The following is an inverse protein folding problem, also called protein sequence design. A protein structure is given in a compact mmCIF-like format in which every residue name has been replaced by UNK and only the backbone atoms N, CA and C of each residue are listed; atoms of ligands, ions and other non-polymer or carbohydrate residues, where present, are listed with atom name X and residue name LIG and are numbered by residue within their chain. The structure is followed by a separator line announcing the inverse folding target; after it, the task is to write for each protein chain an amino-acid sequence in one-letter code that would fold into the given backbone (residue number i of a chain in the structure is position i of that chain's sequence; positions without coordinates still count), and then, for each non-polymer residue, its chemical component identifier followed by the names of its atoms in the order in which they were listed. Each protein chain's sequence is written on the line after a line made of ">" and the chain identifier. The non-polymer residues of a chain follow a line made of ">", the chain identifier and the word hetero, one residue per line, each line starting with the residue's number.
data_IF_321411598765
#
_entry.id   IF_321411598765
#
_cell.length_a   1.000
_cell.length_b   1.000
_cell.length_c   1.000
_cell.angle_alpha   90.00
_cell.angle_beta   90.00
_cell.angle_gamma   90.00
#
_symmetry.space_group_name_H-M   'P 1'
#
loop_
_entity.id
_entity.type
_entity.pdbx_description
1 polymer ?
#
# COMPACT_ATOMS: atom_id res chain seq x y z
N UNK A 1 25.14 -30.35 -76.30
CA UNK A 1 24.48 -30.64 -77.69
C UNK A 1 22.69 -31.19 -77.12
N UNK A 2 22.34 -29.75 -77.67
CA UNK A 2 20.40 -30.17 -77.95
C UNK A 2 19.73 -29.97 -76.71
N UNK A 3 19.24 -28.34 -76.96
CA UNK A 3 17.90 -27.28 -76.91
C UNK A 3 16.61 -28.05 -76.56
N UNK A 4 15.73 -27.92 -76.01
CA UNK A 4 14.32 -27.63 -76.48
C UNK A 4 13.48 -27.35 -75.54
N UNK A 5 12.72 -27.06 -74.67
CA UNK A 5 12.03 -25.44 -74.97
C UNK A 5 10.52 -26.30 -74.95
N UNK A 6 9.52 -26.37 -74.08
CA UNK A 6 7.96 -26.48 -74.33
C UNK A 6 8.01 -24.89 -73.39
N UNK A 7 6.85 -24.35 -74.04
CA UNK A 7 5.96 -23.19 -73.18
C UNK A 7 4.40 -23.31 -72.62
N UNK A 8 4.13 -23.24 -71.70
CA UNK A 8 2.39 -23.18 -71.54
C UNK A 8 2.16 -22.48 -70.73
N UNK A 9 1.21 -21.60 -71.39
CA UNK A 9 0.82 -20.73 -70.50
C UNK A 9 -1.09 -21.40 -69.87
N UNK A 10 -1.09 -21.19 -69.08
CA UNK A 10 -2.26 -20.70 -68.32
C UNK A 10 -2.49 -19.55 -67.00
N UNK A 11 -3.28 -18.59 -67.16
CA UNK A 11 -3.94 -17.96 -66.23
C UNK A 11 -4.29 -18.33 -64.92
N UNK A 12 -3.93 -16.98 -64.24
CA UNK A 12 -4.31 -17.38 -62.54
C UNK A 12 -5.31 -15.65 -62.43
N UNK A 13 -6.46 -16.00 -61.78
CA UNK A 13 -7.53 -15.10 -61.87
C UNK A 13 -6.94 -13.90 -60.86
N UNK A 14 -7.17 -12.72 -61.04
CA UNK A 14 -7.38 -12.02 -60.29
C UNK A 14 -8.60 -11.98 -59.20
N UNK A 15 -7.94 -12.23 -57.91
CA UNK A 15 -8.83 -12.43 -56.16
C UNK A 15 -8.41 -10.21 -56.09
N UNK A 16 -9.73 -10.61 -55.72
CA UNK A 16 -10.48 -8.71 -55.78
C UNK A 16 -10.01 -8.71 -54.58
N UNK A 17 -9.50 -7.97 -53.66
CA UNK A 17 -9.17 -7.52 -52.41
C UNK A 17 -10.94 -7.00 -52.37
N UNK A 18 -11.00 -7.71 -50.69
CA UNK A 18 -12.89 -7.75 -50.53
C UNK A 18 -12.50 -6.98 -49.34
N UNK A 19 -11.85 -5.50 -49.32
CA UNK A 19 -11.78 -4.62 -48.07
C UNK A 19 -12.78 -4.56 -46.98
N UNK A 20 -12.58 -5.37 -46.00
CA UNK A 20 -13.42 -5.21 -44.66
C UNK A 20 -13.76 -3.79 -44.09
N UNK A 21 -14.54 -3.30 -44.14
CA UNK A 21 -14.73 -2.03 -43.56
C UNK A 21 -14.06 -2.30 -42.44
N UNK A 22 -13.72 -1.35 -41.24
CA UNK A 22 -13.44 -1.23 -40.01
C UNK A 22 -14.57 -1.46 -38.86
N UNK A 23 -14.24 -2.06 -37.88
CA UNK A 23 -15.90 -2.49 -37.01
C UNK A 23 -15.57 -0.75 -36.06
N UNK A 24 -16.65 -0.18 -36.45
CA UNK A 24 -16.89 1.20 -36.08
C UNK A 24 -17.19 0.66 -34.52
N UNK A 25 -16.87 1.17 -33.74
CA UNK A 25 -16.36 1.15 -32.14
C UNK A 25 -17.75 2.17 -32.22
N UNK A 26 -18.82 1.82 -31.68
CA UNK A 26 -20.02 2.48 -31.90
C UNK A 26 -19.98 2.65 -30.16
N UNK A 27 -18.98 4.40 -30.08
CA UNK A 27 -19.44 4.80 -28.49
C UNK A 27 -20.72 4.27 -28.13
N UNK A 28 -20.67 3.61 -26.92
CA UNK A 28 -21.83 3.43 -26.03
C UNK A 28 -22.65 4.65 -25.44
N UNK A 29 -23.47 4.80 -25.61
CA UNK A 29 -24.13 6.45 -24.83
C UNK A 29 -23.59 5.93 -23.55
N UNK A 30 -23.34 7.83 -23.42
CA UNK A 30 -22.70 7.77 -21.76
C UNK A 30 -23.86 7.54 -20.86
N UNK A 31 -24.76 7.42 -21.01
CA UNK A 31 -25.67 7.26 -19.99
C UNK A 31 -26.28 5.90 -19.68
N UNK A 32 -25.67 5.03 -20.75
CA UNK A 32 -25.34 3.49 -20.05
C UNK A 32 -24.33 3.19 -19.32
N UNK A 33 -23.25 3.64 -19.44
CA UNK A 33 -21.58 3.76 -18.76
C UNK A 33 -21.88 4.40 -17.21
N UNK A 34 -23.22 5.42 -17.37
CA UNK A 34 -23.28 5.96 -15.81
C UNK A 34 -23.94 5.27 -15.09
N UNK A 35 -25.08 4.45 -15.60
CA UNK A 35 -25.55 3.17 -14.79
C UNK A 35 -24.87 2.12 -14.68
N UNK A 36 -24.11 1.75 -15.35
CA UNK A 36 -23.03 0.42 -15.14
C UNK A 36 -22.55 1.08 -13.88
N UNK A 37 -22.19 1.92 -13.74
CA UNK A 37 -21.12 2.63 -12.72
C UNK A 37 -21.43 2.86 -11.43
N UNK A 38 -23.07 3.22 -11.29
CA UNK A 38 -23.96 3.58 -10.20
C UNK A 38 -24.33 2.05 -9.99
N UNK A 39 -24.67 0.94 -10.63
CA UNK A 39 -24.97 -0.56 -10.80
C UNK A 39 -23.43 -1.03 -9.79
N UNK A 40 -22.28 -0.59 -10.09
CA UNK A 40 -20.86 -0.96 -9.60
C UNK A 40 -20.68 -0.62 -8.30
N UNK A 41 -21.13 0.91 -8.31
CA UNK A 41 -21.01 1.23 -6.71
C UNK A 41 -21.92 0.60 -5.72
N UNK A 42 -22.95 0.00 -5.49
CA UNK A 42 -23.99 -0.36 -5.29
C UNK A 42 -23.40 -2.07 -4.42
N UNK A 43 -23.33 -2.76 -5.66
CA UNK A 43 -22.51 -3.58 -5.39
C UNK A 43 -21.42 -3.67 -4.45
N UNK A 44 -20.75 -3.31 -4.68
CA UNK A 44 -19.37 -2.33 -3.63
C UNK A 44 -19.86 -2.24 -2.52
N UNK A 45 -20.69 -1.68 -2.19
CA UNK A 45 -21.45 -1.46 -0.67
C UNK A 45 -21.62 -1.93 -0.22
N UNK A 46 -22.25 -3.36 -0.74
CA UNK A 46 -22.79 -4.35 -0.58
C UNK A 46 -21.77 -5.65 -0.11
N UNK A 47 -20.91 -5.60 -0.93
CA UNK A 47 -19.75 -6.37 -0.79
C UNK A 47 -18.89 -5.86 0.60
N UNK A 48 -18.68 -4.53 0.74
CA UNK A 48 -18.14 -3.63 2.25
C UNK A 48 -19.07 -4.92 3.69
N UNK A 49 -20.45 -4.25 3.64
CA UNK A 49 -21.37 -4.85 4.73
C UNK A 49 -21.32 -6.51 4.79
N UNK A 50 -21.14 -6.71 3.51
CA UNK A 50 -20.98 -8.45 3.83
C UNK A 50 -19.30 -8.79 4.31
N UNK A 51 -18.60 -8.07 4.38
CA UNK A 51 -16.85 -8.17 4.29
C UNK A 51 -17.38 -7.81 6.30
N UNK A 52 -18.09 -6.74 6.31
CA UNK A 52 -18.23 -5.93 8.06
C UNK A 52 -19.27 -8.00 8.71
N UNK A 53 -19.90 -8.09 8.08
CA UNK A 53 -20.83 -9.31 8.69
C UNK A 53 -20.13 -10.27 8.71
N UNK A 54 -19.17 -10.52 7.94
CA UNK A 54 -18.64 -12.12 8.09
C UNK A 54 -17.43 -11.43 9.16
N UNK A 55 -16.73 -10.49 8.86
CA UNK A 55 -15.71 -10.21 9.73
C UNK A 55 -16.50 -10.48 11.61
N UNK A 56 -17.83 -10.09 12.12
CA UNK A 56 -18.30 -9.82 13.05
C UNK A 56 -18.36 -11.96 13.01
N UNK A 57 -19.31 -12.64 12.38
CA UNK A 57 -18.88 -13.66 12.50
C UNK A 57 -17.68 -14.32 12.59
N UNK A 58 -17.02 -14.19 12.29
CA UNK A 58 -15.51 -14.70 12.06
C UNK A 58 -14.80 -14.83 13.80
N UNK A 59 -15.52 -13.12 14.06
CA UNK A 59 -14.88 -12.73 15.53
C UNK A 59 -15.68 -13.86 16.89
N UNK A 60 -16.98 -14.58 16.03
CA UNK A 60 -17.81 -14.95 17.24
C UNK A 60 -17.32 -16.28 16.47
N UNK A 61 -16.79 -16.96 15.90
CA UNK A 61 -15.97 -18.32 15.86
C UNK A 61 -17.36 -19.16 14.82
N UNK A 62 -17.99 -18.04 14.16
CA UNK A 62 -19.35 -18.79 13.39
C UNK A 62 -18.68 -19.43 12.30
N UNK A 63 -17.37 -18.67 11.20
CA UNK A 63 -17.16 -18.96 10.23
C UNK A 63 -15.28 -19.17 10.23
N UNK A 64 -15.27 -19.69 8.88
CA UNK A 64 -13.47 -20.06 9.41
C UNK A 64 -12.91 -18.78 9.24
N UNK A 65 -11.76 -19.31 9.21
CA UNK A 65 -10.41 -17.77 8.60
C UNK A 65 -10.30 -17.75 6.94
N UNK A 66 -10.71 -19.52 6.24
CA UNK A 66 -10.72 -19.09 5.02
C UNK A 66 -12.55 -18.64 4.06
N UNK A 67 -12.96 -18.91 5.05
CA UNK A 67 -14.47 -18.24 4.43
C UNK A 67 -14.13 -16.39 4.62
N UNK A 68 -13.70 -15.98 5.95
CA UNK A 68 -13.26 -15.02 5.76
C UNK A 68 -12.08 -14.16 4.64
N UNK A 69 -11.35 -15.16 4.14
CA UNK A 69 -10.41 -15.07 3.26
C UNK A 69 -10.85 -14.64 1.71
N UNK A 70 -12.31 -15.45 1.58
CA UNK A 70 -13.08 -15.55 0.48
C UNK A 70 -13.63 -14.29 -0.03
N UNK A 71 -14.19 -13.98 1.61
CA UNK A 71 -14.90 -12.55 1.40
C UNK A 71 -13.73 -11.41 1.29
N UNK A 72 -13.01 -11.75 1.24
CA UNK A 72 -11.98 -10.31 1.50
C UNK A 72 -11.33 -10.69 -0.08
N UNK A 73 -11.35 -11.18 -0.76
CA UNK A 73 -11.16 -11.72 -2.15
C UNK A 73 -12.12 -11.09 -3.13
N UNK A 74 -13.05 -11.58 -2.78
CA UNK A 74 -14.65 -10.41 -3.13
C UNK A 74 -14.51 -8.83 -3.39
N UNK A 75 -13.75 -8.68 -2.30
CA UNK A 75 -14.47 -7.17 -1.82
C UNK A 75 -13.58 -6.61 -3.33
N UNK A 76 -11.83 -7.09 -3.03
CA UNK A 76 -10.83 -6.72 -3.78
C UNK A 76 -11.78 -7.45 -5.29
N UNK A 77 -11.98 -7.85 -5.49
CA UNK A 77 -12.62 -8.17 -7.07
C UNK A 77 -13.56 -7.20 -7.14
N UNK A 78 -14.62 -6.60 -6.46
CA UNK A 78 -15.91 -5.63 -6.96
C UNK A 78 -14.72 -4.19 -6.89
N UNK A 79 -13.93 -4.06 -5.87
CA UNK A 79 -12.83 -2.75 -6.06
C UNK A 79 -12.31 -2.12 -7.42
N UNK A 80 -11.31 -3.36 -7.94
CA UNK A 80 -10.92 -3.66 -8.82
C UNK A 80 -11.60 -3.56 -10.37
N UNK A 81 -13.32 -4.06 -10.25
CA UNK A 81 -13.45 -3.86 -11.14
C UNK A 81 -14.56 -1.97 -11.21
N UNK A 82 -14.48 -1.22 -10.66
CA UNK A 82 -14.70 -0.07 -10.17
C UNK A 82 -13.92 0.76 -10.78
N UNK A 83 -12.38 0.33 -10.46
CA UNK A 83 -11.00 1.25 -11.12
C UNK A 83 -10.77 0.87 -12.30
N UNK A 84 -11.86 -0.19 -13.19
CA UNK A 84 -11.43 -0.08 -14.47
C UNK A 84 -12.83 0.17 -15.00
N UNK A 85 -13.52 0.67 -14.48
CA UNK A 85 -14.81 1.54 -15.19
C UNK A 85 -14.89 3.20 -14.77
N UNK A 86 -14.35 3.20 -13.37
CA UNK A 86 -13.92 5.06 -13.47
C UNK A 86 -12.37 5.58 -13.57
N UNK A 87 -11.57 5.49 -14.78
CA UNK A 87 -10.66 5.47 -15.34
C UNK A 87 -10.63 7.62 -15.54
N UNK A 88 -11.68 8.05 -15.34
CA UNK A 88 -11.87 9.40 -15.93
C UNK A 88 -11.41 10.00 -14.53
N UNK A 89 -10.40 10.22 -14.32
CA UNK A 89 -9.27 11.20 -13.16
C UNK A 89 -10.31 12.62 -13.62
N UNK A 90 -11.21 12.55 -12.24
CA UNK A 90 -11.54 14.07 -12.58
C UNK A 90 -10.70 14.75 -11.44
N UNK A 91 -9.21 15.53 -12.65
CA UNK A 91 -8.65 16.69 -12.17
C UNK A 91 -8.89 17.81 -11.52
N UNK A 92 -9.51 18.01 -10.48
CA UNK A 92 -9.92 19.96 -10.03
C UNK A 92 -8.83 20.26 -10.23
N UNK A 93 -9.15 20.87 -10.92
CA UNK A 93 -8.06 22.91 -11.00
C UNK A 93 -6.59 22.85 -12.14
N UNK A 94 -7.14 22.83 -13.15
CA UNK A 94 -6.21 23.92 -14.55
C UNK A 94 -7.38 25.01 -14.79
N UNK A 95 -6.92 26.19 -13.63
CA UNK A 95 -7.20 27.56 -14.12
C UNK A 95 -6.35 28.12 -15.14
N UNK A 96 -6.60 28.60 -16.63
CA UNK A 96 -5.79 28.92 -17.16
C UNK A 96 -4.88 29.94 -16.70
N UNK A 97 -3.56 30.35 -17.24
CA UNK A 97 -2.25 31.29 -17.52
C UNK A 97 -3.10 32.70 -18.01
N UNK A 98 -2.41 33.69 -16.95
CA UNK A 98 -2.24 34.72 -17.46
C UNK A 98 -0.61 34.93 -16.75
N UNK A 99 0.34 35.57 -17.86
CA UNK A 99 1.29 36.61 -17.89
C UNK A 99 1.25 37.33 -17.45
N UNK A 100 2.47 37.64 -16.65
CA UNK A 100 2.89 39.14 -17.15
C UNK A 100 4.30 39.39 -15.53
N UNK A 101 5.01 39.46 -15.85
CA UNK A 101 6.16 40.51 -15.08
C UNK A 101 7.02 40.03 -14.19
N UNK A 102 8.38 39.73 -13.59
CA UNK A 102 9.31 40.42 -13.36
C UNK A 102 9.71 40.22 -11.55
N UNK A 103 10.18 39.88 -11.24
CA UNK A 103 11.69 40.17 -10.37
C UNK A 103 12.19 39.85 -9.16
N UNK A 104 13.59 39.02 -9.28
CA UNK A 104 14.26 38.64 -8.64
C UNK A 104 14.83 39.78 -7.78
N UNK A 105 15.73 39.45 -6.30
CA UNK A 105 15.57 38.47 -5.69
C UNK A 105 15.28 39.09 -3.96
N UNK A 106 14.80 37.84 -3.34
CA UNK A 106 15.67 38.40 -1.61
C UNK A 106 15.59 36.57 -0.90
N UNK A 107 16.34 36.78 -0.06
CA UNK A 107 16.90 35.53 1.31
C UNK A 107 15.27 35.35 1.75
N UNK A 108 15.01 33.90 1.98
CA UNK A 108 14.54 33.60 3.13
C UNK A 108 14.92 31.66 2.90
N UNK A 109 15.08 31.86 4.18
CA UNK A 109 15.96 30.48 5.20
C UNK A 109 14.98 29.49 4.82
N UNK A 110 16.02 27.95 4.52
CA UNK A 110 15.15 27.04 4.71
C UNK A 110 13.81 26.44 5.61
N UNK A 111 12.75 26.00 5.27
CA UNK A 111 11.82 25.43 6.10
C UNK A 111 12.32 24.09 6.26
N UNK A 112 12.88 23.74 7.66
CA UNK A 112 12.83 22.68 8.33
C UNK A 112 11.49 21.50 8.28
N UNK A 113 11.63 20.59 7.77
CA UNK A 113 10.28 19.56 7.64
C UNK A 113 9.27 19.84 8.82
N UNK A 114 8.23 20.39 8.62
CA UNK A 114 7.04 20.65 9.43
C UNK A 114 6.28 19.05 9.67
N UNK A 115 6.76 18.45 11.38
CA UNK A 115 6.42 17.08 11.13
C UNK A 115 4.46 17.77 11.48
N UNK A 116 3.92 16.64 10.77
CA UNK A 116 2.34 16.87 10.67
C UNK A 116 1.82 16.57 12.65
N UNK A 117 1.62 17.64 13.05
CA UNK A 117 0.94 18.01 14.17
C UNK A 117 -0.59 18.17 14.26
N UNK A 118 -0.91 17.65 12.96
CA UNK A 118 -2.18 17.52 12.74
C UNK A 118 -3.43 16.35 13.20
N UNK A 119 -2.51 15.18 13.89
CA UNK A 119 -3.27 13.97 14.28
C UNK A 119 -3.83 13.94 15.53
N UNK A 120 -3.35 14.69 16.32
CA UNK A 120 -4.15 14.80 17.95
C UNK A 120 -5.55 15.34 17.80
N UNK A 121 -6.25 15.94 16.89
CA UNK A 121 -7.34 16.88 16.94
C UNK A 121 -8.51 15.93 16.72
N UNK A 122 -8.55 14.87 16.98
CA UNK A 122 -9.76 14.25 17.34
C UNK A 122 -9.83 12.84 18.41
N UNK A 123 -9.30 13.72 19.65
CA UNK A 123 -10.12 12.74 20.91
C UNK A 123 -11.08 13.49 21.43
N UNK A 124 -11.87 12.88 21.21
CA UNK A 124 -13.23 12.78 22.05
C UNK A 124 -12.98 12.55 23.46
N UNK A 125 -13.58 13.91 24.15
CA UNK A 125 -13.95 13.80 25.57
C UNK A 125 -13.65 12.39 26.18
N UNK A 126 -12.78 12.05 26.85
CA UNK A 126 -12.65 10.67 27.55
C UNK A 126 -14.07 10.56 28.85
N UNK A 127 -14.89 9.55 29.03
CA UNK A 127 -15.62 9.54 30.12
C UNK A 127 -14.28 9.16 31.15
N UNK A 128 -14.27 9.84 32.12
CA UNK A 128 -13.24 9.97 33.52
C UNK A 128 -13.65 8.55 34.34
N UNK A 129 -12.98 7.58 34.21
CA UNK A 129 -12.87 6.42 35.06
C UNK A 129 -13.57 6.94 36.29
N UNK A 130 -13.37 8.18 36.61
CA UNK A 130 -13.48 8.17 38.78
C UNK A 130 -14.48 8.25 38.61
N UNK A 131 -15.82 8.49 37.65
CA UNK A 131 -17.14 8.34 38.22
C UNK A 131 -17.81 6.50 38.56
N UNK A 132 -17.19 5.84 38.30
CA UNK A 132 -17.09 4.05 37.82
C UNK A 132 -17.72 3.52 39.28
N UNK A 133 -18.80 3.35 39.95
CA UNK A 133 -19.03 3.01 41.00
C UNK A 133 -18.61 1.26 41.07
N UNK A 134 -18.35 0.53 39.79
CA UNK A 134 -18.62 -0.62 40.34
C UNK A 134 -16.72 -1.16 40.19
N UNK A 135 -16.28 -1.83 41.05
CA UNK A 135 -14.67 -2.23 41.55
C UNK A 135 -14.23 -2.84 40.04
N UNK A 136 -15.65 -4.33 39.32
CA UNK A 136 -14.50 -5.20 38.64
C UNK A 136 -14.51 -4.37 37.40
N UNK A 137 -15.52 -3.62 36.69
CA UNK A 137 -15.76 -2.72 35.58
C UNK A 137 -14.63 -1.83 35.79
N UNK A 138 -14.26 -1.19 37.01
CA UNK A 138 -12.76 -0.14 36.93
C UNK A 138 -11.33 -1.16 36.81
N UNK A 139 -11.13 -2.28 37.02
CA UNK A 139 -10.22 -3.40 37.36
C UNK A 139 -10.18 -3.69 36.02
N UNK A 140 -11.18 -3.84 35.20
CA UNK A 140 -11.20 -4.16 33.50
C UNK A 140 -10.91 -3.33 32.88
N UNK A 141 -11.14 -1.84 32.61
CA UNK A 141 -11.16 -0.96 31.78
C UNK A 141 -9.53 -0.29 32.50
N UNK A 142 -8.94 -0.56 33.40
CA UNK A 142 -7.39 -0.20 34.21
C UNK A 142 -6.56 -0.70 33.62
N UNK A 143 -6.77 -2.45 33.13
CA UNK A 143 -6.45 -3.34 32.48
C UNK A 143 -6.17 -2.85 31.12
N UNK A 144 -7.54 -2.37 30.81
CA UNK A 144 -7.38 -2.01 28.84
C UNK A 144 -6.49 -0.80 28.94
N UNK A 145 -6.64 0.38 29.87
CA UNK A 145 -5.98 1.31 29.55
C UNK A 145 -4.20 0.75 29.64
N UNK A 146 -3.85 -0.08 30.54
CA UNK A 146 -2.64 -0.79 30.27
C UNK A 146 -2.27 -1.55 28.95
N UNK A 147 -3.32 -2.04 28.44
CA UNK A 147 -2.62 -2.07 26.83
C UNK A 147 -2.61 -0.81 25.60
N UNK A 148 -3.45 -0.08 26.70
CA UNK A 148 -3.21 1.48 25.53
C UNK A 148 -2.28 1.76 25.42
N UNK A 149 -1.59 1.80 26.76
CA UNK A 149 -0.12 2.65 27.13
C UNK A 149 0.68 1.43 26.15
N UNK A 150 0.83 0.18 26.21
CA UNK A 150 1.82 -0.64 25.57
C UNK A 150 1.48 -0.37 24.38
N UNK A 151 0.69 -0.29 23.53
CA UNK A 151 0.39 -0.31 22.37
C UNK A 151 1.27 1.11 21.50
N UNK A 152 1.09 1.70 22.82
CA UNK A 152 1.29 3.44 22.16
C UNK A 152 3.31 3.13 22.33
N UNK A 153 3.62 2.29 23.52
CA UNK A 153 4.90 2.44 23.15
C UNK A 153 5.43 1.32 22.44
N UNK A 154 4.88 0.62 21.78
CA UNK A 154 5.00 -0.72 20.66
C UNK A 154 4.97 0.38 19.51
N UNK A 155 4.18 1.45 19.51
CA UNK A 155 4.67 2.39 18.39
C UNK A 155 5.47 3.36 18.37
N UNK A 156 5.95 4.15 19.15
CA UNK A 156 7.12 4.77 19.58
C UNK A 156 8.08 3.84 19.25
N UNK A 157 8.43 2.57 19.32
CA UNK A 157 9.30 1.80 19.16
C UNK A 157 9.64 1.44 17.90
N UNK A 158 8.28 1.16 16.82
CA UNK A 158 8.67 1.12 15.96
C UNK A 158 8.44 -0.97 15.49
N UNK A 159 7.57 -1.13 16.44
CA UNK A 159 7.37 -2.58 16.84
C UNK A 159 5.94 -2.55 15.79
N UNK A 160 5.11 -1.55 15.71
CA UNK A 160 4.02 -1.97 14.76
C UNK A 160 4.26 -0.70 13.93
N UNK A 161 3.10 -0.42 12.85
CA UNK A 161 3.20 0.88 11.76
C UNK A 161 1.93 1.09 12.41
N UNK A 162 1.86 2.66 11.95
CA UNK A 162 0.54 3.65 11.65
C UNK A 162 -0.70 2.85 11.74
N UNK A 163 -0.82 1.83 10.89
CA UNK A 163 -2.66 1.53 10.46
C UNK A 163 -2.54 0.26 11.29
N UNK A 164 -1.98 -0.23 12.10
CA UNK A 164 -1.81 -1.47 13.08
C UNK A 164 -2.31 -0.87 14.65
N UNK A 165 -1.72 0.27 14.61
CA UNK A 165 -2.03 1.12 15.88
C UNK A 165 -2.81 1.84 15.81
N UNK A 166 -3.60 2.89 14.91
CA UNK A 166 -4.69 3.12 14.73
C UNK A 166 -5.92 1.99 14.98
N UNK A 167 -6.15 1.01 14.18
CA UNK A 167 -6.82 0.11 14.03
C UNK A 167 -6.69 -1.08 15.41
N UNK A 168 -6.14 -0.67 16.08
CA UNK A 168 -5.82 -1.45 17.56
C UNK A 168 -6.69 -0.30 18.60
N UNK A 169 -6.21 0.74 18.96
CA UNK A 169 -6.22 1.38 19.87
C UNK A 169 -7.90 2.28 19.10
N UNK A 170 -8.85 2.02 17.94
CA UNK A 170 -9.87 2.77 17.67
C UNK A 170 -10.91 1.33 18.26
N UNK A 171 -10.65 0.00 18.00
CA UNK A 171 -11.14 -1.20 18.90
C UNK A 171 -10.84 -1.25 20.26
N UNK A 172 -9.85 -0.45 20.68
CA UNK A 172 -9.80 -0.41 22.73
C UNK A 172 -10.93 0.69 23.02
N UNK A 173 -11.02 1.70 22.14
CA UNK A 173 -11.81 2.74 22.42
C UNK A 173 -13.04 2.29 22.10
N UNK A 174 -13.50 1.80 21.44
CA UNK A 174 -15.14 1.05 21.26
C UNK A 174 -15.24 -0.16 21.98
N UNK A 175 -14.21 -0.68 22.35
CA UNK A 175 -14.39 -1.64 23.91
C UNK A 175 -14.68 -0.94 24.92
N UNK A 176 -14.03 -0.17 24.89
CA UNK A 176 -14.04 0.93 26.53
C UNK A 176 -15.38 1.60 26.09
N UNK A 177 -15.80 2.06 25.21
CA UNK A 177 -17.22 2.87 25.38
C UNK A 177 -18.45 2.00 25.17
N UNK A 178 -18.67 0.48 24.67
CA UNK A 178 -19.40 -0.29 24.72
C UNK A 178 -19.30 -0.80 26.05
N UNK A 179 -18.50 -1.20 26.75
CA UNK A 179 -18.87 -1.42 28.36
C UNK A 179 -19.44 -0.66 28.98
N UNK A 180 -18.64 0.71 28.92
CA UNK A 180 -19.48 1.86 29.95
C UNK A 180 -20.87 1.68 29.22
N UNK A 181 -21.39 1.85 28.40
CA UNK A 181 -22.74 2.03 27.86
C UNK A 181 -23.73 0.81 27.84
N UNK A 182 -22.86 -0.12 28.20
CA UNK A 182 -23.73 -1.66 28.33
C UNK A 182 -23.76 -1.48 29.70
N UNK A 183 -22.64 -1.06 30.56
CA UNK A 183 -23.29 -0.78 32.30
C UNK A 183 -23.91 0.02 32.73
N UNK A 184 -24.07 1.30 31.86
CA UNK A 184 -25.47 1.93 32.40
C UNK A 184 -26.42 1.34 31.73
N UNK A 185 -26.84 1.08 30.48
CA UNK A 185 -28.38 0.66 30.13
C UNK A 185 -28.68 -0.48 30.78
N UNK A 186 -27.63 -1.09 31.19
CA UNK A 186 -27.76 -2.71 32.21
C UNK A 186 -27.66 -2.92 32.94
N UNK A 187 -27.18 -2.20 34.56
CA UNK A 187 -26.13 -2.40 35.66
C UNK A 187 -26.75 -3.79 35.96
N UNK A 188 -27.83 -4.64 35.97
CA UNK A 188 -27.46 -6.04 36.55
C UNK A 188 -27.13 -7.13 35.85
N UNK A 189 -26.34 -6.65 34.73
CA UNK A 189 -26.34 -7.77 33.97
C UNK A 189 -24.22 -7.62 33.60
N UNK A 190 -23.77 -8.82 33.15
CA UNK A 190 -22.39 -8.80 33.05
C UNK A 190 -22.27 -9.07 32.05
N UNK A 191 -22.90 -8.53 30.70
CA UNK A 191 -22.75 -8.53 29.23
C UNK A 191 -21.60 -7.55 28.52
N UNK A 192 -21.04 -6.70 29.94
CA UNK A 192 -20.17 -5.79 29.29
C UNK A 192 -19.08 -6.16 29.57
N UNK A 193 -18.63 -7.93 29.84
CA UNK A 193 -17.65 -8.65 30.42
C UNK A 193 -17.20 -9.22 28.90
N UNK A 194 -17.99 -9.80 28.28
CA UNK A 194 -17.61 -10.67 27.14
C UNK A 194 -17.29 -9.27 26.22
N UNK A 195 -17.56 -8.27 26.00
CA UNK A 195 -16.79 -7.22 25.33
C UNK A 195 -15.48 -6.63 25.98
N UNK A 196 -15.30 -6.98 26.68
CA UNK A 196 -13.59 -7.07 26.66
C UNK A 196 -12.59 -7.92 26.69
N UNK A 197 -13.27 -9.02 26.41
CA UNK A 197 -12.67 -10.24 26.62
C UNK A 197 -11.66 -10.11 25.19
N UNK A 198 -10.12 -10.90 25.19
CA UNK A 198 -9.25 -11.14 24.74
C UNK A 198 -9.60 -11.73 23.41
N UNK A 199 -8.88 -11.23 22.53
CA UNK A 199 -8.83 -12.14 20.87
C UNK A 199 -8.85 -11.13 19.56
N UNK A 200 -9.48 -10.28 19.37
CA UNK A 200 -9.11 -9.56 18.19
C UNK A 200 -8.03 -8.98 17.65
N UNK A 201 -7.36 -8.30 19.33
CA UNK A 201 -6.16 -7.39 18.91
C UNK A 201 -4.82 -8.21 18.04
N UNK A 202 -4.81 -10.02 18.11
CA UNK A 202 -4.19 -10.54 17.08
C UNK A 202 -4.29 -10.52 15.71
N UNK A 203 -5.77 -10.79 15.41
CA UNK A 203 -5.99 -10.87 14.02
C UNK A 203 -5.65 -9.28 13.75
N UNK A 204 -6.52 -8.50 14.38
CA UNK A 204 -5.85 -6.87 13.31
C UNK A 204 -4.55 -6.79 13.30
N UNK A 205 -3.58 -7.28 14.19
CA UNK A 205 -2.30 -7.10 13.99
C UNK A 205 -1.61 -7.81 12.95
N UNK A 206 -2.75 -8.89 12.58
CA UNK A 206 -1.85 -9.51 11.30
C UNK A 206 -2.47 -9.17 10.51
N UNK A 207 -4.09 -8.99 9.98
CA UNK A 207 -5.32 -8.39 9.24
C UNK A 207 -3.93 -6.78 8.45
N UNK A 208 -3.42 -6.06 9.28
CA UNK A 208 -2.96 -4.24 9.33
C UNK A 208 -1.65 -4.83 8.79
N UNK A 209 -0.58 -6.09 9.02
CA UNK A 209 0.40 -5.93 8.76
C UNK A 209 0.96 -5.39 7.40
N UNK A 210 1.81 -4.64 7.10
CA UNK A 210 2.56 -4.16 5.95
C UNK A 210 2.80 -5.60 5.23
N UNK A 211 2.68 -6.00 4.22
CA UNK A 211 3.00 -7.01 2.81
C UNK A 211 4.25 -6.48 2.01
N UNK A 212 5.19 -6.67 1.88
CA UNK A 212 6.20 -6.67 0.54
C UNK A 212 5.77 -7.52 -0.31
N UNK A 213 5.73 -6.73 -1.56
CA UNK A 213 4.58 -7.94 -2.83
C UNK A 213 6.20 -7.62 -3.52
N UNK A 214 7.12 -6.40 -3.79
CA UNK A 214 8.52 -7.04 -4.33
C UNK A 214 9.59 -6.31 -4.09
N UNK A 215 10.76 -6.23 -4.65
CA UNK A 215 12.45 -5.81 -4.25
C UNK A 215 12.71 -5.66 -5.51
N UNK A 216 13.46 -4.53 -5.47
CA UNK A 216 14.06 -4.36 -6.74
C UNK A 216 15.47 -3.54 -6.18
N UNK A 217 16.76 -4.35 -7.26
CA UNK A 217 18.02 -3.75 -6.82
C UNK A 217 18.05 -3.26 -8.23
N UNK A 218 19.20 -1.79 -8.17
CA UNK A 218 19.14 -0.52 -9.18
C UNK A 218 20.39 -0.25 -9.01
N UNK A 219 21.31 -0.43 -10.38
CA UNK A 219 22.65 0.20 -10.05
C UNK A 219 22.46 1.78 -10.20
N UNK A 220 23.31 2.63 -9.06
CA UNK A 220 22.72 3.93 -8.54
C UNK A 220 23.61 4.88 -9.50
N UNK A 221 24.24 4.08 -10.98
CA UNK A 221 25.28 4.86 -11.75
C UNK A 221 24.33 4.77 -12.82
N UNK A 222 23.97 4.08 -13.06
CA UNK A 222 23.83 3.52 -14.77
C UNK A 222 22.04 3.62 -14.74
N UNK A 223 21.10 3.32 -13.48
CA UNK A 223 20.18 3.24 -12.92
C UNK A 223 19.57 2.07 -13.75
N UNK A 224 20.18 1.16 -13.87
CA UNK A 224 20.06 -0.01 -14.68
C UNK A 224 19.49 -0.87 -13.38
N UNK A 225 18.45 -1.82 -13.80
CA UNK A 225 17.79 -2.70 -13.35
C UNK A 225 18.78 -4.00 -12.80
N UNK A 226 19.62 -4.25 -12.00
CA UNK A 226 20.01 -5.41 -11.54
C UNK A 226 19.41 -6.58 -11.45
N UNK A 227 18.39 -6.35 -10.25
CA UNK A 227 17.41 -7.14 -10.04
C UNK A 227 16.26 -7.41 -9.07
N UNK A 228 15.58 -7.98 -9.22
CA UNK A 228 13.84 -7.81 -9.02
C UNK A 228 13.03 -9.28 -8.70
N UNK A 229 12.80 -9.16 -7.54
CA UNK A 229 12.05 -10.15 -7.26
C UNK A 229 10.48 -9.65 -6.84
N UNK A 230 9.79 -10.50 -6.86
CA UNK A 230 8.21 -10.24 -7.04
C UNK A 230 7.76 -9.26 -8.40
N UNK A 231 6.81 -8.81 -8.79
CA UNK A 231 6.38 -7.92 -9.31
C UNK A 231 6.17 -6.47 -9.41
N UNK A 232 6.94 -5.74 -9.82
CA UNK A 232 7.39 -4.76 -9.62
C UNK A 232 6.21 -3.83 -10.36
N UNK A 233 5.44 -2.64 -9.73
CA UNK A 233 3.97 -1.83 -10.58
C UNK A 233 5.34 -0.56 -11.20
N UNK A 234 4.20 -0.33 -12.68
CA UNK A 234 4.93 0.91 -13.04
C UNK A 234 5.14 1.88 -12.47
N UNK A 235 3.98 2.11 -11.45
CA UNK A 235 4.40 3.30 -10.66
C UNK A 235 5.88 3.51 -9.69
N UNK A 236 6.47 2.36 -9.66
CA UNK A 236 7.70 1.98 -8.70
C UNK A 236 9.30 1.94 -9.13
N UNK A 237 8.80 2.06 -10.63
CA UNK A 237 9.77 2.21 -11.91
C UNK A 237 9.89 3.91 -12.07
N UNK A 238 8.33 4.65 -12.43
CA UNK A 238 8.31 5.78 -12.27
C UNK A 238 9.33 6.76 -10.85
N UNK A 239 9.03 6.08 -9.52
CA UNK A 239 9.89 6.41 -8.59
C UNK A 239 11.09 6.62 -8.46
N UNK A 240 11.71 5.46 -9.69
CA UNK A 240 13.40 5.70 -10.20
C UNK A 240 13.81 6.96 -10.49
N UNK A 241 13.09 7.52 -11.19
CA UNK A 241 13.42 8.74 -11.77
C UNK A 241 13.90 9.93 -10.65
N UNK A 242 13.30 9.59 -9.39
CA UNK A 242 13.63 10.61 -7.85
C UNK A 242 14.81 9.78 -7.73
N UNK A 243 15.39 9.20 -8.16
CA UNK A 243 16.83 8.74 -7.68
C UNK A 243 17.81 9.84 -8.22
N UNK A 244 17.67 10.32 -9.50
CA UNK A 244 18.22 11.53 -9.82
C UNK A 244 18.86 12.83 -8.70
N UNK A 245 17.75 12.79 -7.67
CA UNK A 245 18.01 13.94 -6.45
C UNK A 245 18.91 12.90 -5.86
N UNK A 246 19.20 11.74 -5.82
CA UNK A 246 20.32 11.21 -4.57
C UNK A 246 21.97 11.42 -4.99
N UNK A 247 22.20 11.55 -6.55
CA UNK A 247 23.37 11.14 -6.98
C UNK A 247 24.68 12.46 -6.98
N UNK A 248 23.57 13.69 -6.85
CA UNK A 248 24.25 14.76 -6.23
C UNK A 248 25.35 15.67 -5.60
N UNK A 249 24.52 14.81 -4.34
CA UNK A 249 25.08 15.67 -2.93
C UNK A 249 26.60 15.33 -2.18
N UNK A 250 27.53 15.75 -3.00
CA UNK A 250 29.10 15.20 -2.60
C UNK A 250 30.25 15.72 -1.47
N UNK A 251 29.19 15.44 -0.67
CA UNK A 251 29.57 15.30 0.35
C UNK A 251 29.45 14.85 2.00
N UNK A 252 28.04 14.29 1.60
CA UNK A 252 27.37 13.68 3.14
C UNK A 252 27.24 11.94 2.83
N UNK A 253 28.10 11.35 3.30
CA UNK A 253 27.65 9.75 3.29
C UNK A 253 25.89 9.37 3.12
N UNK A 254 25.47 9.02 2.58
CA UNK A 254 24.29 8.56 1.44
C UNK A 254 23.15 7.78 2.99
N UNK A 255 24.15 7.04 3.84
CA UNK A 255 24.39 5.76 4.42
C UNK A 255 23.25 6.41 5.77
N UNK A 256 21.88 6.77 4.96
CA UNK A 256 20.86 6.91 6.19
C UNK A 256 19.09 7.81 5.30
N UNK A 257 19.42 8.25 4.42
CA UNK A 257 18.13 9.23 3.68
C UNK A 257 17.36 7.58 3.16
N UNK A 258 16.40 7.75 3.59
CA UNK A 258 15.00 6.76 3.46
C UNK A 258 14.59 7.57 2.57
N UNK A 259 13.57 6.95 1.11
CA UNK A 259 12.64 7.73 0.55
C UNK A 259 11.40 6.89 0.67
N UNK A 260 10.76 7.55 1.33
CA UNK A 260 9.20 6.74 1.00
C UNK A 260 8.41 7.46 0.95
N UNK A 261 7.21 7.21 -0.45
CA UNK A 261 6.76 7.70 -1.00
C UNK A 261 5.22 6.92 -1.04
N UNK A 262 4.07 7.31 -1.12
CA UNK A 262 3.02 6.88 -1.75
C UNK A 262 2.46 6.59 -3.22
N UNK A 263 2.09 5.35 -3.85
CA UNK A 263 1.31 5.63 -5.19
C UNK A 263 0.35 6.00 -4.77
N UNK A 264 -0.80 6.00 -6.44
CA UNK A 264 -2.17 6.40 -6.29
C UNK A 264 -2.42 5.31 -5.83
N UNK A 265 -2.19 3.75 -6.02
CA UNK A 265 -2.62 3.06 -5.26
C UNK A 265 -2.99 2.40 -4.13
N UNK A 266 -2.16 3.75 -3.42
CA UNK A 266 -1.99 3.46 -1.87
C UNK A 266 -1.19 2.45 -1.25
N UNK A 267 -0.02 2.35 -2.10
CA UNK A 267 1.03 1.23 -1.65
C UNK A 267 2.46 2.08 -1.00
N UNK A 268 3.00 1.88 -0.34
CA UNK A 268 4.18 2.78 -0.07
C UNK A 268 5.67 1.99 -0.46
N UNK A 269 6.34 2.99 -1.79
CA UNK A 269 7.60 3.02 -2.50
C UNK A 269 8.31 3.11 -1.35
N UNK A 270 9.22 2.30 -1.24
CA UNK A 270 10.90 2.74 -0.22
C UNK A 270 12.02 2.45 -1.01
N UNK A 271 12.67 3.08 -1.13
CA UNK A 271 13.69 3.49 -1.78
C UNK A 271 14.59 3.77 -0.44
N UNK A 272 15.73 2.57 -0.55
CA UNK A 272 16.95 2.56 0.39
C UNK A 272 18.60 2.48 -0.65
N UNK A 273 19.29 3.81 -0.24
CA UNK A 273 20.19 4.01 -1.21
C UNK A 273 20.71 3.63 -0.25
N UNK A 274 22.41 2.86 -0.64
CA UNK A 274 23.43 1.83 -1.06
C UNK A 274 24.57 3.34 -1.46
N UNK A 275 25.94 2.41 -1.15
CA UNK A 275 26.94 3.47 -1.94
C UNK A 275 27.06 2.79 -3.22
N UNK A 276 26.56 1.66 -3.68
CA UNK A 276 26.30 1.90 -4.94
C UNK A 276 25.62 1.32 -5.96
N UNK A 277 24.52 0.81 -5.15
CA UNK A 277 23.31 0.70 -5.65
C UNK A 277 21.79 1.07 -5.06
N UNK A 278 20.80 0.84 -5.06
CA UNK A 278 19.92 1.27 -4.58
C UNK A 278 18.53 0.38 -4.25
N UNK A 279 18.06 -0.10 -3.01
CA UNK A 279 17.18 -1.19 -2.81
C UNK A 279 15.45 -0.43 -3.24
N UNK A 280 14.83 -0.96 -4.14
CA UNK A 280 13.23 -0.05 -4.25
C UNK A 280 12.26 -1.33 -3.94
N UNK A 281 11.68 -1.24 -2.84
CA UNK A 281 10.89 -2.25 -1.90
C UNK A 281 9.15 -1.81 -2.18
N UNK A 282 8.29 -2.27 -2.70
CA UNK A 282 6.72 -2.12 -2.44
C UNK A 282 6.04 -3.23 -1.55
N UNK A 283 5.17 -1.78 -0.47
CA UNK A 283 4.98 -2.51 0.25
C UNK A 283 3.21 -1.79 0.49
N UNK A 284 2.37 -3.21 0.79
CA UNK A 284 1.01 -3.10 0.35
C UNK A 284 0.62 -1.75 1.92
N UNK A 285 1.31 -0.73 2.61
CA UNK A 285 1.12 0.25 3.16
C UNK A 285 2.10 0.67 4.06
N UNK A 286 2.49 1.45 4.76
CA UNK A 286 3.90 1.48 5.96
C UNK A 286 4.53 0.58 6.65
N UNK A 287 5.52 0.51 6.12
CA UNK A 287 6.00 -0.73 6.68
C UNK A 287 6.49 -0.43 8.39
N UNK A 288 6.49 -1.64 9.18
CA UNK A 288 7.15 -1.72 10.76
C UNK A 288 8.40 -1.09 10.33
N UNK A 289 8.74 0.00 11.59
CA UNK A 289 10.47 0.21 11.52
C UNK A 289 11.43 -1.37 11.60
N UNK A 290 10.89 -2.08 12.08
CA UNK A 290 11.77 -3.45 11.91
C UNK A 290 12.17 -4.15 10.50
N UNK A 291 10.87 -4.23 10.07
CA UNK A 291 11.00 -4.63 8.94
C UNK A 291 11.91 -3.44 7.70
N UNK A 292 11.74 -2.34 7.79
CA UNK A 292 12.88 -1.55 6.91
C UNK A 292 14.17 -1.59 7.22
N UNK A 293 14.53 -1.95 8.65
CA UNK A 293 15.75 -2.14 9.02
C UNK A 293 16.17 -3.42 8.89
N UNK A 294 15.40 -4.26 8.72
CA UNK A 294 15.86 -5.63 8.38
C UNK A 294 16.09 -5.99 6.52
N UNK A 295 15.22 -5.02 5.93
CA UNK A 295 15.26 -4.91 4.76
C UNK A 295 16.99 -4.23 4.17
N UNK A 296 17.02 -2.69 4.86
CA UNK A 296 18.31 -2.41 4.89
C UNK A 296 19.22 -3.04 5.57
N UNK A 297 19.25 -4.08 5.99
CA UNK A 297 20.54 -5.02 6.35
C UNK A 297 20.42 -6.24 5.11
N UNK A 298 19.77 -6.29 4.42
CA UNK A 298 19.90 -7.28 3.95
C UNK A 298 20.55 -6.62 2.16
N UNK A 299 19.71 -5.52 2.17
CA UNK A 299 20.97 -4.27 0.88
C UNK A 299 22.40 -4.10 1.32
N UNK A 300 22.63 -4.18 2.51
CA UNK A 300 23.74 -3.72 2.78
C UNK A 300 24.72 -5.00 2.94
N UNK A 301 24.16 -6.32 3.18
CA UNK A 301 24.56 -7.41 3.05
C UNK A 301 25.47 -7.76 1.70
N UNK A 302 24.20 -7.24 0.92
CA UNK A 302 24.51 -7.42 -0.30
C UNK A 302 25.46 -6.68 -0.65
N UNK A 303 25.46 -5.25 -0.85
CA UNK A 303 26.72 -4.19 -1.09
C UNK A 303 28.04 -5.13 -0.52
N UNK A 304 28.14 -5.11 0.50
CA UNK A 304 29.31 -5.83 1.42
C UNK A 304 29.64 -7.28 0.47
N UNK A 305 28.98 -7.97 0.19
CA UNK A 305 29.40 -9.06 -0.44
C UNK A 305 29.96 -9.22 -1.97
N UNK A 306 28.96 -8.27 -2.84
CA UNK A 306 29.37 -8.17 -4.01
C UNK A 306 30.71 -6.46 -4.17
N UNK A 307 31.09 -5.78 -3.05
CA UNK A 307 31.45 -4.58 -3.14
C UNK A 307 32.63 -5.01 -4.51
N UNK A 308 33.67 -6.19 -4.69
CA UNK A 308 34.55 -5.98 -5.93
C UNK A 308 34.25 -6.02 -6.94
N UNK A 309 33.05 -5.96 -7.24
CA UNK A 309 32.33 -6.22 -8.68
C UNK A 309 31.81 -4.72 -8.98
N UNK A 310 30.74 -4.10 -7.96
CA UNK A 310 30.63 -3.37 -7.88
C UNK A 310 31.18 -2.01 -7.97
N UNK A 311 32.26 -1.81 -7.54
CA UNK A 311 33.47 -1.01 -7.71
C UNK A 311 34.23 -0.94 -8.92
N UNK A 312 33.69 -1.96 -9.79
CA UNK A 312 34.20 -2.34 -11.43
C UNK A 312 33.24 -1.75 -12.29
N UNK A 313 31.57 -1.31 -11.35
CA UNK A 313 30.28 -1.24 -12.47
C UNK A 313 29.79 -3.00 -13.01
N UNK A 314 30.44 -3.78 -12.26
CA UNK A 314 30.25 -5.20 -12.66
C UNK A 314 29.24 -5.64 -12.47
N UNK A 315 27.78 -5.82 -13.30
CA UNK A 315 27.11 -5.89 -12.68
C UNK A 315 26.56 -8.02 -12.72
N UNK A 316 27.89 -8.47 -13.43
CA UNK A 316 27.53 -9.81 -14.05
C UNK A 316 28.23 -10.81 -12.84
N UNK A 317 27.87 -11.63 -12.37
CA UNK A 317 28.10 -13.04 -11.35
C UNK A 317 28.08 -12.14 -10.09
N UNK A 318 26.81 -11.70 -9.79
CA UNK A 318 26.49 -11.20 -8.41
C UNK A 318 25.89 -11.81 -7.82
N UNK A 319 26.56 -12.12 -5.92
CA UNK A 319 25.67 -12.73 -4.91
C UNK A 319 24.63 -11.97 -4.68
N UNK A 320 22.88 -12.85 -5.27
CA UNK A 320 21.74 -12.20 -4.78
C UNK A 320 21.17 -12.44 -3.63
N UNK A 321 20.61 -11.71 -2.53
CA UNK A 321 20.00 -12.32 -1.33
C UNK A 321 18.83 -12.77 -1.46
N UNK A 322 18.24 -13.75 -0.52
CA UNK A 322 16.96 -14.55 -0.43
C UNK A 322 15.67 -13.93 0.17
N UNK A 323 15.19 -13.34 -0.26
CA UNK A 323 14.25 -12.44 -0.30
C UNK A 323 12.88 -12.96 0.40
N UNK A 324 12.75 -14.74 0.00
CA UNK A 324 11.44 -15.15 0.01
C UNK A 324 11.10 -15.20 1.36
N UNK A 325 11.69 -14.57 2.62
CA UNK A 325 11.08 -13.98 4.08
C UNK A 325 9.98 -12.62 4.31
N UNK A 326 10.37 -11.87 2.88
CA UNK A 326 9.93 -10.67 3.28
C UNK A 326 8.77 -10.29 2.13
N UNK A 327 9.00 -11.22 1.01
CA UNK A 327 7.78 -11.67 -0.27
C UNK A 327 6.75 -12.60 0.37
N UNK A 328 5.32 -11.92 0.70
CA UNK A 328 4.50 -12.67 0.83
C UNK A 328 3.51 -12.46 -0.47
N UNK A 329 4.03 -13.67 -1.16
CA UNK A 329 3.12 -14.28 -2.53
C UNK A 329 2.12 -14.77 -2.18
#
# INVERSE_FOLDING_TARGET
>A
MASTSNVTAAARSRQKEVEVPPEETIAQPAAVQDAEYLAALERLERAQERMLSAAIAFCDGLISAGQLRAVRELLREQEGKIDAMGGIQASPFIGEVHDDSATLPEDVKSPAPVIEESVAEVIAEEPSIENINDPELRRRLEALDGKIARLEQDFQQGRINASQYRAIYRHYMGQREVALRMRQTYPDSNRWQMVLEEGKTRFLLQLNEAACYSVGLYDLQSKERIFVDGVMPESAEDAMALLGTFSNSGDESPDGRLFATTSDSGETLLLIPGAFTVSLAVFSQDPPAWQVRALREVHRNFEAANRPALLRGKTENLIFPDLSRFIKT
#
